data_IF_254207299760
#
_entry.id   IF_254207299760
#
_cell.length_a   1.000
_cell.length_b   1.000
_cell.length_c   1.000
_cell.angle_alpha   90.00
_cell.angle_beta   90.00
_cell.angle_gamma   90.00
#
_symmetry.space_group_name_H-M   'P 1'
#
loop_
_entity.id
_entity.type
_entity.pdbx_description
1 polymer ?
#
# COMPACT_ATOMS: atom_id res chain seq x y z
N UNK A 1 5.14 17.22 10.41
CA UNK A 1 4.28 17.15 11.06
C UNK A 1 5.14 15.87 11.96
N UNK A 2 4.32 15.61 13.34
CA UNK A 2 5.35 15.01 14.26
C UNK A 2 4.92 13.77 14.28
N UNK A 3 4.36 13.04 13.49
CA UNK A 3 3.89 11.46 13.44
C UNK A 3 4.43 10.85 11.48
N UNK A 4 4.81 9.67 12.08
CA UNK A 4 5.10 8.67 10.87
C UNK A 4 3.75 7.33 11.19
N UNK A 5 3.22 7.19 9.43
CA UNK A 5 2.30 6.24 9.17
C UNK A 5 3.56 4.98 9.15
N UNK A 6 3.21 4.08 9.82
CA UNK A 6 3.35 2.67 10.04
C UNK A 6 2.62 1.75 9.63
N UNK A 7 2.79 0.67 9.07
CA UNK A 7 1.60 -0.36 8.60
C UNK A 7 2.10 -1.59 9.38
N UNK A 8 1.12 -2.34 10.03
CA UNK A 8 1.29 -3.37 10.83
C UNK A 8 -0.01 -4.48 10.42
N UNK A 9 0.69 -6.44 10.70
CA UNK A 9 -0.44 -7.17 10.42
C UNK A 9 -0.66 -7.90 11.12
N UNK A 10 -1.52 -8.81 10.93
CA UNK A 10 -2.01 -9.96 12.07
C UNK A 10 -1.52 -11.27 12.22
N UNK A 11 -0.23 -11.22 12.67
CA UNK A 11 0.45 -12.60 13.18
C UNK A 11 -0.56 -13.80 13.27
N UNK A 12 -1.18 -13.03 14.63
CA UNK A 12 -2.15 -14.39 15.15
C UNK A 12 -2.91 -13.55 15.94
N UNK A 13 -3.88 -14.00 16.71
CA UNK A 13 -5.42 -13.36 17.76
C UNK A 13 -4.96 -12.58 18.15
N UNK A 14 -3.69 -12.57 18.97
CA UNK A 14 -3.23 -11.32 20.12
C UNK A 14 -2.20 -10.63 19.37
N UNK A 15 -0.93 -11.08 18.32
CA UNK A 15 0.34 -10.63 17.90
C UNK A 15 -0.28 -10.12 16.33
N UNK A 16 0.23 -8.92 16.98
CA UNK A 16 0.71 -7.67 15.50
C UNK A 16 2.18 -7.78 15.10
N UNK A 17 2.79 -7.81 13.70
CA UNK A 17 4.24 -7.00 13.47
C UNK A 17 3.91 -5.94 12.48
N UNK A 18 5.28 -5.04 12.80
CA UNK A 18 5.32 -3.56 12.04
C UNK A 18 6.01 -4.96 10.31
N UNK A 19 5.03 -4.04 9.08
CA UNK A 19 5.79 -4.40 7.73
C UNK A 19 7.03 -3.65 7.99
N UNK A 20 7.98 -4.55 7.07
CA UNK A 20 9.29 -3.08 6.90
C UNK A 20 8.97 -2.22 5.85
N UNK A 21 9.74 -0.89 6.53
CA UNK A 21 9.52 -0.04 5.49
C UNK A 21 9.41 0.36 4.31
N UNK A 22 9.69 -0.25 3.33
CA UNK A 22 9.50 -0.49 1.97
C UNK A 22 8.21 -0.66 1.28
N UNK A 23 7.65 -1.75 2.81
CA UNK A 23 6.10 -2.15 1.64
C UNK A 23 5.15 -1.13 2.74
N UNK A 24 5.56 -0.65 4.21
CA UNK A 24 4.71 0.64 4.34
C UNK A 24 5.07 2.14 3.77
N UNK A 25 5.66 1.97 3.08
CA UNK A 25 6.18 3.53 1.99
C UNK A 25 4.86 3.13 1.13
N UNK A 26 5.31 1.98 0.23
CA UNK A 26 4.42 1.48 -0.79
C UNK A 26 3.01 1.41 -0.45
N UNK A 27 2.41 1.21 1.18
CA UNK A 27 1.29 1.24 1.36
C UNK A 27 0.40 3.02 1.62
N UNK A 28 1.60 3.40 2.01
CA UNK A 28 1.48 4.64 2.35
C UNK A 28 1.23 5.70 0.74
N UNK A 29 1.82 5.25 -0.21
CA UNK A 29 1.27 5.52 -1.37
C UNK A 29 0.04 5.63 -2.36
N UNK A 30 -0.69 4.59 -1.68
CA UNK A 30 -2.08 4.09 -2.07
C UNK A 30 -2.98 5.54 -1.68
N UNK A 31 -3.93 4.78 -2.29
CA UNK A 31 -5.60 5.80 -1.84
C UNK A 31 -5.57 4.71 -0.96
N UNK A 32 -6.55 5.41 -0.18
CA UNK A 32 -7.32 5.21 1.26
C UNK A 32 -8.72 4.16 0.56
N UNK A 33 -9.01 4.37 -0.30
CA UNK A 33 -9.66 3.46 -1.05
C UNK A 33 -9.55 2.29 -2.11
N UNK A 34 -7.86 1.84 -2.51
CA UNK A 34 -7.32 0.89 -3.07
C UNK A 34 -7.41 -0.26 -2.41
N UNK A 35 -7.96 -1.00 -3.85
CA UNK A 35 -8.30 -2.54 -3.48
C UNK A 35 -7.28 -3.29 -4.63
N UNK A 36 -6.87 -4.37 -4.00
CA UNK A 36 -6.23 -4.90 -4.85
C UNK A 36 -4.81 -4.84 -5.48
N UNK A 37 -4.47 -3.84 -4.91
CA UNK A 37 -2.90 -3.35 -4.99
C UNK A 37 -2.17 -4.43 -4.64
N UNK A 38 -1.49 -5.16 -5.86
CA UNK A 38 -0.58 -5.75 -6.11
C UNK A 38 1.27 -5.44 -5.67
N UNK A 39 1.75 -6.32 -4.63
CA UNK A 39 3.25 -6.60 -4.89
C UNK A 39 3.66 -8.10 -4.31
N UNK A 40 5.05 -8.27 -4.74
CA UNK A 40 5.42 -9.36 -4.20
C UNK A 40 6.35 -9.42 -3.07
N UNK A 41 6.44 -10.44 -2.29
CA UNK A 41 7.03 -10.72 -0.41
C UNK A 41 7.51 -11.52 -0.46
N UNK A 42 8.93 -11.67 -0.65
CA UNK A 42 8.86 -13.04 -0.13
C UNK A 42 8.92 -14.12 -1.33
N UNK A 43 8.72 -13.74 -2.55
CA UNK A 43 8.20 -14.60 -3.61
C UNK A 43 6.93 -14.87 -3.45
N UNK A 44 5.82 -14.27 -2.71
CA UNK A 44 4.78 -14.32 -2.37
C UNK A 44 3.83 -13.18 -3.35
N UNK A 45 2.77 -13.60 -3.91
CA UNK A 45 1.95 -12.83 -5.25
C UNK A 45 0.99 -12.00 -3.67
N UNK A 46 1.21 -11.16 -2.98
CA UNK A 46 0.19 -10.33 -1.84
C UNK A 46 -0.76 -8.94 -2.61
N UNK A 47 -2.44 -9.52 -2.02
CA UNK A 47 -2.76 -8.31 -2.84
C UNK A 47 -3.32 -7.15 -1.31
N UNK A 48 -3.61 -6.43 -1.81
CA UNK A 48 -3.95 -4.93 -0.12
C UNK A 48 -5.26 -4.94 -0.40
N UNK A 49 -6.17 -4.55 0.02
CA UNK A 49 -7.57 -3.98 0.44
C UNK A 49 -7.76 -2.85 1.54
N UNK A 50 -7.18 -2.07 1.33
CA UNK A 50 -7.28 -1.05 2.49
C UNK A 50 -8.88 -0.68 3.11
N UNK A 51 -10.01 -0.66 2.01
CA UNK A 51 -10.83 -0.25 2.39
C UNK A 51 -11.58 -1.58 3.36
N UNK A 52 -11.23 -2.78 3.69
CA UNK A 52 -11.44 -3.99 4.59
C UNK A 52 -10.30 -4.06 5.42
N UNK A 53 -9.31 -3.28 5.37
CA UNK A 53 -7.87 -3.61 6.19
C UNK A 53 -7.33 -5.09 5.92
N UNK A 54 -6.92 -5.16 4.87
CA UNK A 54 -6.92 -7.18 4.54
C UNK A 54 -5.74 -6.95 3.62
N UNK A 55 -5.05 -7.86 4.16
CA UNK A 55 -3.85 -8.53 2.70
C UNK A 55 -4.34 -10.30 2.44
N UNK A 56 -3.82 -10.52 1.42
CA UNK A 56 -4.25 -11.72 0.95
C UNK A 56 -3.20 -12.36 0.11
N UNK A 57 -3.09 -13.28 0.48
CA UNK A 57 -1.52 -14.10 -1.01
C UNK A 57 -2.88 -14.84 -1.75
N UNK A 58 -2.70 -14.54 -2.60
CA UNK A 58 -2.57 -14.93 -4.27
C UNK A 58 -2.93 -15.87 -4.54
N UNK A 59 -1.45 -16.62 -4.10
CA UNK A 59 -1.32 -17.93 -4.36
C UNK A 59 -1.90 -19.20 -3.68
N UNK A 60 -2.38 -18.60 -2.33
CA UNK A 60 -2.93 -19.59 -1.35
C UNK A 60 -4.03 -19.51 -1.02
N UNK A 61 -4.96 -17.99 -1.04
CA UNK A 61 -5.65 -17.42 -0.89
C UNK A 61 -5.77 -17.44 1.01
N UNK A 62 -4.79 -17.28 1.24
CA UNK A 62 -4.77 -16.92 2.78
C UNK A 62 -4.91 -15.50 3.07
N UNK A 63 -5.43 -15.12 4.32
CA UNK A 63 -5.77 -13.58 4.50
C UNK A 63 -5.91 -13.10 5.76
N UNK A 64 -5.02 -12.09 6.38
CA UNK A 64 -4.63 -11.38 7.40
C UNK A 64 -5.39 -10.26 7.59
N UNK A 65 -5.65 -9.52 8.27
CA UNK A 65 -6.08 -8.36 8.90
C UNK A 65 -4.54 -7.31 8.94
N UNK A 66 -4.69 -5.86 8.16
CA UNK A 66 -3.98 -5.23 8.58
C UNK A 66 -4.26 -3.96 9.19
N UNK A 67 -3.46 -3.27 9.54
CA UNK A 67 -3.75 -1.98 10.25
C UNK A 67 -2.81 -0.66 9.89
N UNK A 68 -3.37 0.84 10.50
CA UNK A 68 -1.95 1.33 10.52
C UNK A 68 -1.97 2.19 11.60
N UNK A 69 -0.99 2.33 12.11
CA UNK A 69 -0.05 3.02 13.11
C UNK A 69 0.34 3.80 13.27
N UNK A 70 0.22 4.86 13.83
CA UNK A 70 0.94 6.93 14.07
C UNK A 70 1.93 6.35 15.04
N UNK A 71 2.94 6.18 14.46
CA UNK A 71 4.12 6.50 15.38
C UNK A 71 4.40 7.97 15.67
N UNK A 72 4.49 8.37 17.11
CA UNK A 72 4.60 9.55 17.59
C UNK A 72 6.88 9.85 16.84
N UNK A 73 7.46 10.64 16.55
CA UNK A 73 8.35 10.80 15.97
C UNK A 73 9.34 11.35 17.17
N UNK A 74 10.22 10.81 17.63
CA UNK A 74 11.36 11.25 18.78
C UNK A 74 10.44 10.05 19.91
N UNK A 75 9.71 9.93 20.29
CA UNK A 75 9.40 9.22 21.02
C UNK A 75 8.96 7.39 20.79
N UNK A 76 9.19 7.48 19.75
CA UNK A 76 9.04 5.77 19.28
C UNK A 76 7.55 5.03 19.69
N UNK A 77 6.65 5.54 20.55
CA UNK A 77 5.18 4.94 20.33
C UNK A 77 4.60 4.69 19.46
N UNK A 78 3.65 3.98 19.26
CA UNK A 78 2.88 3.52 18.02
C UNK A 78 1.45 3.65 19.06
N UNK A 79 0.40 3.95 17.66
CA UNK A 79 -1.39 4.70 18.10
C UNK A 79 -2.05 4.20 16.85
N UNK A 80 -3.15 3.12 17.33
CA UNK A 80 -3.91 2.60 16.15
C UNK A 80 -5.60 3.03 16.30
N UNK A 81 -5.63 3.99 15.69
CA UNK A 81 -6.86 4.10 15.44
C UNK A 81 -8.15 3.04 14.79
N UNK A 82 -9.21 2.61 15.91
CA UNK A 82 -9.69 1.79 15.01
C UNK A 82 -11.90 1.80 15.41
N UNK A 83 -12.65 1.20 14.56
CA UNK A 83 -14.11 0.98 14.52
C UNK A 83 -14.16 -0.12 14.93
N UNK A 84 -15.45 -0.19 15.25
CA UNK A 84 -16.10 -1.63 15.68
C UNK A 84 -17.04 -1.46 14.55
N UNK A 85 -17.22 -2.74 13.29
CA UNK A 85 -17.91 -2.74 12.11
C UNK A 85 -19.27 -2.96 12.85
N UNK A 86 -19.93 -2.84 12.34
CA UNK A 86 -21.58 -2.87 12.43
C UNK A 86 -21.96 -4.23 11.32
N UNK A 87 -22.20 -5.72 12.11
CA UNK A 87 -22.63 -6.71 11.79
C UNK A 87 -22.53 -8.02 12.86
N UNK A 88 -22.62 -9.03 12.17
CA UNK A 88 -23.07 -10.66 13.10
C UNK A 88 -21.82 -10.59 13.51
N UNK A 89 -20.22 -10.45 13.06
CA UNK A 89 -19.47 -10.57 13.39
C UNK A 89 -18.77 -9.33 13.61
N UNK A 90 -18.77 -8.92 14.86
CA UNK A 90 -18.18 -7.20 15.58
C UNK A 90 -16.70 -8.14 15.24
N UNK A 91 -16.48 -6.71 14.53
CA UNK A 91 -14.62 -6.91 14.29
C UNK A 91 -14.23 -5.56 14.31
N UNK A 92 -13.07 -5.31 15.21
CA UNK A 92 -12.12 -4.27 14.59
C UNK A 92 -10.78 -4.20 14.07
N UNK A 93 -11.69 -2.19 12.78
CA UNK A 93 -11.25 -2.52 11.60
C UNK A 93 -10.09 -1.37 11.85
N UNK A 94 -9.09 -0.98 11.33
CA UNK A 94 -8.86 0.26 11.54
C UNK A 94 -8.40 0.94 10.22
N UNK A 95 -8.81 2.19 10.99
CA UNK A 95 -9.10 3.28 10.24
C UNK A 95 -8.26 3.63 8.54
N UNK A 96 -8.44 4.38 7.74
CA UNK A 96 -7.50 4.83 6.57
C UNK A 96 -6.13 5.79 7.61
N UNK A 97 -5.55 5.28 6.75
CA UNK A 97 -4.15 6.64 7.69
C UNK A 97 -4.36 7.93 7.58
N UNK A 98 -4.61 8.37 6.27
CA UNK A 98 -5.21 9.74 6.40
C UNK A 98 -6.05 10.19 7.60
N UNK A 99 -7.34 9.38 7.14
CA UNK A 99 -7.99 10.03 8.68
C UNK A 99 -7.73 9.60 10.27
N UNK A 100 -6.90 8.33 10.35
CA UNK A 100 -6.26 7.92 11.52
C UNK A 100 -5.02 9.11 12.24
N UNK A 101 -4.45 9.54 11.02
CA UNK A 101 -3.73 10.65 11.11
C UNK A 101 -4.50 12.18 11.79
N UNK A 102 -5.74 12.44 11.20
CA UNK A 102 -6.36 13.53 11.27
C UNK A 102 -6.99 13.46 12.71
N UNK A 103 -7.24 12.63 13.47
CA UNK A 103 -8.07 12.02 14.24
C UNK A 103 -6.69 12.14 15.49
N UNK A 104 -5.34 11.85 15.19
CA UNK A 104 -4.72 11.77 16.05
C UNK A 104 -3.84 13.03 16.11
N UNK A 105 -3.69 14.10 15.44
CA UNK A 105 -3.74 15.49 15.43
C UNK A 105 -4.54 16.22 15.96
N UNK A 106 -5.83 16.04 15.87
CA UNK A 106 -7.03 16.60 16.71
C UNK A 106 -7.48 16.25 18.02
N UNK A 107 -7.34 14.83 18.29
CA UNK A 107 -7.70 13.88 19.31
C UNK A 107 -6.84 13.38 19.91
N UNK A 108 -5.62 13.12 19.35
CA UNK A 108 -4.50 12.04 20.09
C UNK A 108 -4.02 12.25 21.22
N UNK A 109 -3.64 13.72 21.16
CA UNK A 109 -3.24 14.18 22.63
C UNK A 109 -1.61 14.04 22.70
N UNK A 110 -1.02 14.26 21.74
CA UNK A 110 0.87 13.92 22.08
C UNK A 110 1.32 14.74 23.05
N UNK A 111 1.89 14.48 23.93
CA UNK A 111 2.66 15.92 24.76
C UNK A 111 4.11 16.04 24.29
N UNK A 112 3.86 17.32 23.46
CA UNK A 112 5.09 17.82 22.95
C UNK A 112 5.86 18.74 24.31
N UNK A 113 6.52 18.26 24.79
CA UNK A 113 7.27 19.05 25.81
C UNK A 113 6.54 19.89 26.99
N UNK A 114 5.53 18.46 27.61
CA UNK A 114 5.06 19.20 28.90
C UNK A 114 3.78 19.91 29.24
N UNK A 115 3.35 20.79 27.57
CA UNK A 115 2.63 21.76 27.48
C UNK A 115 1.53 20.67 26.50
N UNK A 116 -0.01 20.11 27.32
CA UNK A 116 -0.76 20.04 26.64
C UNK A 116 -1.77 20.80 25.83
N UNK A 117 -1.09 20.70 24.42
CA UNK A 117 -1.60 21.22 23.61
C UNK A 117 -3.57 21.19 23.43
N UNK A 118 -3.72 21.66 24.49
CA UNK A 118 -5.11 21.87 23.95
C UNK A 118 -5.58 22.44 23.02
N UNK A 119 -5.43 22.33 21.58
CA UNK A 119 -5.68 22.76 20.99
C UNK A 119 -8.14 22.32 21.06
N UNK A 120 -8.66 23.22 21.00
CA UNK A 120 -9.91 23.15 20.51
C UNK A 120 -10.74 22.20 19.75
N UNK A 121 -10.05 20.75 20.28
CA UNK A 121 -9.96 19.64 19.29
C UNK A 121 -11.87 20.03 19.13
N UNK A 122 -12.33 19.92 17.77
CA UNK A 122 -13.60 19.96 17.12
C UNK A 122 -14.13 18.54 17.67
N UNK A 123 -14.86 18.67 18.91
CA UNK A 123 -15.52 17.45 19.36
C UNK A 123 -15.86 16.67 18.58
N UNK A 124 -16.05 17.21 17.12
CA UNK A 124 -17.19 16.29 16.06
C UNK A 124 -16.35 16.41 14.87
N UNK A 125 -15.50 15.48 14.10
CA UNK A 125 -14.89 15.52 12.66
C UNK A 125 -16.02 14.66 11.79
N UNK A 126 -15.76 15.78 10.72
CA UNK A 126 -16.97 15.09 9.58
C UNK A 126 -15.80 14.21 8.62
N UNK A 127 -16.24 13.28 7.92
CA UNK A 127 -15.18 12.60 6.69
C UNK A 127 -16.02 11.66 5.80
N UNK A 128 -15.24 11.37 5.17
CA UNK A 128 -15.75 10.20 4.13
C UNK A 128 -15.11 8.98 4.38
N UNK A 129 -15.54 7.97 4.23
CA UNK A 129 -15.09 6.24 4.76
C UNK A 129 -15.89 5.59 3.75
N UNK A 130 -15.01 5.04 3.17
CA UNK A 130 -15.62 4.10 1.79
C UNK A 130 -16.85 4.68 1.04
N UNK A 131 -16.68 5.80 0.91
CA UNK A 131 -17.70 6.40 0.32
C UNK A 131 -19.35 7.10 0.83
N UNK A 132 -18.47 6.89 1.92
CA UNK A 132 -20.45 7.18 3.32
C UNK A 132 -19.83 8.20 3.95
N UNK A 133 -20.44 9.41 4.19
CA UNK A 133 -19.90 10.81 5.27
C UNK A 133 -21.16 10.05 6.69
N UNK A 134 -19.39 10.20 7.62
CA UNK A 134 -19.22 9.64 8.81
C UNK A 134 -19.03 10.81 9.56
N UNK A 135 -19.53 10.92 11.33
CA UNK A 135 -19.59 11.76 12.21
C UNK A 135 -19.00 10.99 13.17
N UNK A 136 -17.43 11.45 13.30
CA UNK A 136 -16.56 10.69 14.73
C UNK A 136 -16.95 11.93 16.30
N UNK A 137 -17.90 11.03 16.60
CA UNK A 137 -17.60 12.19 17.84
C UNK A 137 -16.66 11.61 19.15
N UNK A 138 -15.84 12.09 19.54
CA UNK A 138 -14.68 11.91 20.65
C UNK A 138 -15.01 12.00 21.88
N UNK A 139 -15.74 12.52 22.39
CA UNK A 139 -15.90 12.68 23.74
C UNK A 139 -17.08 10.99 23.98
N UNK A 140 -18.29 11.10 23.11
CA UNK A 140 -18.70 9.67 23.27
C UNK A 140 -18.21 8.47 22.88
N UNK A 141 -16.63 8.56 22.06
CA UNK A 141 -16.57 7.41 21.53
C UNK A 141 -17.11 6.56 19.86
N UNK A 142 -18.04 7.61 19.39
CA UNK A 142 -18.85 6.98 18.39
C UNK A 142 -18.54 7.48 17.62
N UNK A 143 -18.61 6.94 16.26
CA UNK A 143 -18.60 7.06 15.04
C UNK A 143 -20.17 6.50 14.50
N UNK A 144 -21.10 7.59 13.91
CA UNK A 144 -22.29 7.99 13.51
C UNK A 144 -22.15 8.09 11.65
N UNK A 145 -22.68 6.93 10.69
CA UNK A 145 -22.52 6.76 9.45
C UNK A 145 -24.08 8.07 8.93
N UNK A 146 -23.53 8.92 8.64
CA UNK A 146 -25.03 10.13 8.56
C UNK A 146 -25.54 9.65 7.36
N UNK A 147 -25.80 9.09 6.63
CA UNK A 147 -26.78 7.91 5.59
C UNK A 147 -28.09 7.20 6.19
N UNK A 148 -27.14 6.07 7.11
CA UNK A 148 -27.55 5.31 7.38
C UNK A 148 -28.24 5.82 9.60
N UNK A 149 -27.74 6.56 10.06
CA UNK A 149 -27.68 6.85 11.15
C UNK A 149 -27.31 5.37 12.20
N UNK A 150 -26.49 4.93 11.22
CA UNK A 150 -25.78 4.15 12.20
C UNK A 150 -24.67 4.31 12.94
N UNK A 151 -24.88 3.99 14.25
CA UNK A 151 -23.51 4.06 15.19
C UNK A 151 -22.63 3.06 15.07
N UNK A 152 -21.29 3.30 15.13
CA UNK A 152 -20.50 2.25 15.70
C UNK A 152 -19.24 2.96 16.73
N UNK A 153 -18.70 1.68 17.60
CA UNK A 153 -17.97 2.19 18.37
C UNK A 153 -16.72 2.67 18.03
N UNK A 154 -15.85 3.28 18.38
CA UNK A 154 -14.18 3.76 18.00
C UNK A 154 -13.53 4.17 18.83
N UNK A 155 -12.31 3.26 19.30
CA UNK A 155 -11.23 3.36 19.98
C UNK A 155 -9.70 3.77 19.50
N UNK A 156 -8.79 4.38 20.53
CA UNK A 156 -7.66 4.44 20.31
C UNK A 156 -6.76 3.70 21.25
N UNK A 157 -5.87 2.89 20.99
CA UNK A 157 -4.89 2.17 21.45
C UNK A 157 -3.47 1.78 21.22
N UNK A 158 -2.89 1.81 21.94
CA UNK A 158 -1.53 1.70 22.42
C UNK A 158 -1.12 0.47 21.37
N UNK A 159 -0.06 0.70 20.19
CA UNK A 159 -0.05 -0.45 19.49
C UNK A 159 1.00 -1.27 20.11
N UNK A 160 1.12 -2.82 19.67
CA UNK A 160 1.49 -3.73 20.53
C UNK A 160 2.00 -4.86 19.44
N UNK A 161 2.23 -4.21 18.55
CA UNK A 161 3.14 -4.62 17.28
C UNK A 161 4.55 -4.96 17.70
N UNK A 162 5.13 -6.30 17.42
CA UNK A 162 6.37 -6.10 17.41
C UNK A 162 6.98 -5.81 15.92
N UNK A 163 9.12 -5.77 16.47
CA UNK A 163 9.54 -4.96 15.13
C UNK A 163 9.01 -6.07 13.81
N UNK A 164 9.73 -4.98 12.58
CA UNK A 164 9.33 -6.04 11.40
C UNK A 164 10.29 -7.27 11.44
N UNK A 165 10.26 -8.15 11.05
CA UNK A 165 10.95 -9.60 10.91
C UNK A 165 11.18 -10.32 11.97
N UNK A 166 10.54 -9.55 13.05
CA UNK A 166 10.00 -10.78 14.30
C UNK A 166 9.76 -12.21 13.75
N UNK A 167 10.01 -13.20 14.13
CA UNK A 167 9.32 -14.56 13.85
C UNK A 167 7.76 -14.94 13.59
N UNK A 168 7.75 -14.48 12.00
CA UNK A 168 6.25 -14.64 11.46
C UNK A 168 6.36 -16.48 12.20
N UNK A 169 5.08 -17.14 12.56
CA UNK A 169 4.93 -18.55 12.32
C UNK A 169 4.56 -18.88 10.94
N UNK A 170 5.02 -19.87 10.49
CA UNK A 170 4.81 -20.21 8.36
C UNK A 170 3.58 -20.18 8.42
N UNK A 171 3.55 -19.40 7.11
CA UNK A 171 2.05 -19.61 6.70
C UNK A 171 1.64 -20.79 6.42
N UNK A 172 0.14 -21.25 7.01
CA UNK A 172 -0.05 -22.08 7.17
C UNK A 172 -0.12 -23.33 6.12
N UNK A 173 0.70 -23.88 5.66
CA UNK A 173 0.93 -24.83 4.11
C UNK A 173 -0.74 -25.39 3.85
N UNK A 174 -1.29 -24.98 3.14
CA UNK A 174 -1.88 -25.28 2.05
C UNK A 174 -4.05 -25.12 3.28
N UNK A 175 -4.64 -24.29 3.69
CA UNK A 175 -5.55 -24.55 3.64
C UNK A 175 -5.88 -25.31 2.73
N UNK A 176 -7.29 -26.00 2.58
CA UNK A 176 -8.08 -27.05 1.96
C UNK A 176 -8.88 -25.89 0.67
N UNK A 177 -7.95 -26.16 -1.14
CA UNK A 177 -8.25 -24.93 -1.62
C UNK A 177 -10.00 -24.57 -1.85
N UNK A 178 -10.44 -25.87 -1.30
CA UNK A 178 -12.44 -26.09 -1.43
C UNK A 178 -12.99 -24.86 -0.43
N UNK A 179 -12.75 -24.62 0.67
CA UNK A 179 -13.32 -23.92 1.49
C UNK A 179 -12.89 -22.69 1.41
N UNK A 180 -11.65 -22.23 0.87
CA UNK A 180 -11.19 -20.61 0.99
C UNK A 180 -11.04 -19.92 -0.44
N UNK A 181 -11.40 -20.81 -1.61
CA UNK A 181 -11.57 -20.68 -3.08
C UNK A 181 -13.37 -20.21 -3.00
N UNK A 182 -13.68 -20.67 -2.42
CA UNK A 182 -15.25 -20.63 -2.22
C UNK A 182 -15.66 -19.20 -1.51
N UNK A 183 -15.05 -18.73 -0.70
CA UNK A 183 -15.54 -17.79 0.28
C UNK A 183 -14.52 -16.58 -0.60
N UNK A 184 -13.69 -16.73 -1.11
CA UNK A 184 -12.49 -15.81 -1.51
C UNK A 184 -12.87 -15.39 -2.92
N UNK A 185 -14.01 -16.34 -3.68
CA UNK A 185 -14.26 -16.43 -5.31
C UNK A 185 -14.38 -14.82 -5.79
N UNK A 186 -15.40 -13.66 -5.13
CA UNK A 186 -15.23 -13.02 -5.75
C UNK A 186 -14.23 -11.57 -6.03
N UNK A 187 -12.88 -11.89 -5.07
CA UNK A 187 -11.60 -10.89 -4.90
C UNK A 187 -10.90 -11.71 -5.95
N UNK A 188 -10.85 -13.18 -6.05
CA UNK A 188 -9.84 -14.14 -7.21
C UNK A 188 -10.84 -14.18 -8.41
N UNK A 189 -11.96 -13.58 -8.85
CA UNK A 189 -12.71 -13.62 -9.95
C UNK A 189 -12.48 -12.43 -10.74
N UNK A 190 -12.42 -11.37 -9.88
CA UNK A 190 -12.14 -9.90 -10.32
C UNK A 190 -10.63 -9.32 -10.64
N UNK A 191 -9.72 -9.89 -9.94
CA UNK A 191 -8.52 -9.98 -10.17
C UNK A 191 -7.96 -10.63 -11.90
N UNK A 192 -8.66 -11.90 -11.86
CA UNK A 192 -8.74 -12.52 -12.95
C UNK A 192 -9.01 -12.19 -13.99
N UNK A 193 -10.05 -11.49 -13.98
CA UNK A 193 -10.66 -10.67 -15.37
C UNK A 193 -9.81 -9.18 -15.64
N UNK A 194 -8.93 -8.77 -14.55
CA UNK A 194 -8.55 -7.22 -14.78
C UNK A 194 -7.17 -8.05 -15.53
N UNK A 195 -6.43 -9.29 -15.44
CA UNK A 195 -5.00 -9.67 -15.92
C UNK A 195 -5.48 -10.07 -16.98
N UNK A 196 -6.76 -10.43 -17.94
CA UNK A 196 -7.26 -10.88 -18.95
C UNK A 196 -7.94 -9.56 -19.61
N UNK A 197 -8.51 -8.04 -19.43
CA UNK A 197 -8.73 -7.34 -19.91
C UNK A 197 -7.35 -6.63 -20.57
N UNK A 198 -5.93 -7.07 -19.64
CA UNK A 198 -4.47 -6.44 -20.19
C UNK A 198 -3.63 -6.51 -21.36
N UNK A 199 -4.00 -8.12 -21.58
CA UNK A 199 -3.86 -8.37 -22.65
C UNK A 199 -4.58 -8.07 -23.70
N UNK A 200 -5.95 -7.92 -24.15
CA UNK A 200 -7.08 -7.95 -25.03
C UNK A 200 -6.25 -6.30 -25.72
N UNK A 201 -5.73 -5.51 -25.17
CA UNK A 201 -5.55 -4.01 -25.46
C UNK A 201 -4.30 -3.98 -25.64
N UNK A 202 -3.10 -4.70 -26.03
CA UNK A 202 -1.87 -4.66 -26.53
C UNK A 202 -2.04 -5.33 -28.26
N UNK A 203 -3.03 -5.71 -28.54
CA UNK A 203 -2.92 -6.45 -30.47
C UNK A 203 -3.63 -5.94 -31.12
N UNK A 204 -4.09 -4.61 -30.91
CA UNK A 204 -4.86 -3.67 -32.24
C UNK A 204 -3.92 -1.87 -32.22
N UNK A 205 -2.47 -1.82 -33.08
CA UNK A 205 -2.30 -1.39 -33.70
C UNK A 205 -1.35 -1.59 -35.07
N UNK A 206 -2.43 -2.35 -36.04
CA UNK A 206 -2.07 -2.02 -37.25
C UNK A 206 -1.76 -0.68 -37.96
N UNK A 207 -0.81 -0.36 -38.28
CA UNK A 207 -0.21 0.52 -39.38
C UNK A 207 -1.21 1.50 -40.68
N UNK A 208 -2.41 2.38 -40.44
CA UNK A 208 -2.97 2.97 -41.69
C UNK A 208 -1.55 3.73 -42.02
N UNK A 209 -0.96 2.99 -42.85
CA UNK A 209 -0.29 4.40 -44.03
C UNK A 209 -0.81 5.51 -44.76
N UNK A 210 -0.52 6.42 -44.75
CA UNK A 210 -0.81 7.31 -45.44
C UNK A 210 0.27 8.78 -45.14
N UNK A 211 1.28 8.47 -46.41
CA UNK A 211 1.44 9.45 -47.21
C UNK A 211 2.14 11.08 -46.93
N UNK A 212 2.98 11.08 -47.28
CA UNK A 212 3.63 12.30 -47.91
C UNK A 212 5.07 12.44 -47.74
N UNK A 213 6.37 12.99 -48.53
CA UNK A 213 6.41 13.52 -49.58
C UNK A 213 7.84 13.01 -51.04
N UNK A 214 6.96 13.97 -52.07
CA UNK A 214 7.92 13.71 -53.07
C UNK A 214 9.09 14.37 -52.89
N UNK A 215 10.61 13.51 -53.81
CA UNK A 215 11.38 14.66 -53.66
C UNK A 215 12.42 13.27 -55.29
N UNK A 216 12.44 14.27 -56.48
CA UNK A 216 12.90 13.96 -57.33
C UNK A 216 14.74 13.34 -57.75
N UNK A 217 14.20 12.55 -58.68
CA UNK A 217 15.62 11.53 -59.47
C UNK A 217 16.76 13.19 -60.19
N UNK A 218 17.29 13.17 -60.05
CA UNK A 218 18.60 13.58 -61.12
C UNK A 218 19.93 12.74 -60.14
N UNK A 219 20.65 11.95 -60.32
CA UNK A 219 21.50 11.47 -61.89
C UNK A 219 22.87 11.86 -61.72
N UNK A 220 24.03 11.25 -61.72
CA UNK A 220 25.34 10.99 -61.83
C UNK A 220 26.39 11.05 -60.04
N UNK A 221 27.05 10.06 -60.07
CA UNK A 221 27.99 9.07 -60.62
C UNK A 221 29.29 9.31 -60.44
N UNK A 222 30.09 9.21 -59.29
CA UNK A 222 31.35 8.68 -58.78
C UNK A 222 31.76 8.34 -58.20
N UNK A 223 32.86 6.93 -58.60
CA UNK A 223 33.45 6.32 -58.28
C UNK A 223 34.48 6.74 -57.36
N UNK A 224 35.03 6.29 -56.06
CA UNK A 224 36.20 6.12 -55.94
C UNK A 224 36.62 4.85 -54.68
N UNK A 225 36.95 4.03 -55.24
CA UNK A 225 38.05 3.68 -53.97
C UNK A 225 38.72 4.24 -52.85
N UNK A 226 39.34 3.69 -51.60
CA UNK A 226 39.69 4.51 -50.77
C UNK A 226 39.74 3.59 -49.27
N UNK A 227 40.96 2.16 -49.66
CA UNK A 227 41.19 1.85 -48.03
C UNK A 227 41.79 2.82 -47.00
N UNK A 228 41.87 2.22 -45.86
CA UNK A 228 43.00 2.28 -45.22
C UNK A 228 42.70 1.48 -43.75
N UNK A 229 43.41 0.72 -43.26
CA UNK A 229 43.58 -0.24 -41.67
C UNK A 229 44.14 0.97 -40.89
N UNK A 230 44.03 1.11 -39.48
CA UNK A 230 44.50 1.78 -38.78
C UNK A 230 44.91 1.09 -37.41
N UNK A 231 45.48 -0.09 -36.98
CA UNK A 231 46.01 -0.82 -36.17
C UNK A 231 46.75 0.59 -34.73
N UNK A 232 46.73 -0.04 -33.59
CA UNK A 232 46.90 0.68 -32.35
C UNK A 232 46.78 0.20 -31.33
N UNK A 233 47.04 -0.31 -30.21
CA UNK A 233 48.07 -0.88 -29.67
C UNK A 233 48.70 -0.27 -28.94
N UNK A 234 48.75 0.08 -27.58
CA UNK A 234 49.66 -0.40 -26.48
C UNK A 234 49.31 0.20 -24.95
N UNK A 235 48.63 -0.02 -23.99
CA UNK A 235 50.17 -1.09 -22.78
C UNK A 235 50.92 0.02 -22.29
N UNK A 236 50.47 0.57 -21.12
CA UNK A 236 51.82 0.35 -19.87
C UNK A 236 51.34 1.06 -18.92
N UNK A 237 50.96 0.05 -17.30
CA UNK A 237 52.03 -0.08 -16.69
C UNK A 237 52.03 1.16 -15.26
N UNK A 238 50.98 0.90 -14.06
CA UNK A 238 52.10 -0.36 -13.07
C UNK A 238 52.49 1.16 -12.11
N UNK A 239 51.83 0.94 -10.80
CA UNK A 239 52.82 1.17 -9.17
C UNK A 239 52.28 1.51 -8.68
N UNK A 240 51.88 1.10 -7.52
CA UNK A 240 52.46 0.96 -6.16
C UNK A 240 52.87 2.19 -5.10
N UNK A 241 52.61 2.34 -4.36
CA UNK A 241 53.29 3.45 -3.26
C UNK A 241 52.12 3.60 -2.17
N UNK A 242 51.28 3.05 -1.08
CA UNK A 242 51.51 3.64 0.07
C UNK A 242 52.15 4.70 0.96
N UNK A 243 50.87 5.12 1.76
CA UNK A 243 51.29 5.84 2.94
C UNK A 243 49.65 5.03 3.57
#
# INVERSE_FOLDING_TARGET
>A
MNFQIVWEYQCSASKWLEFDKDLSTFLNSLSSDAKGAAREIEGWNMQFDLRQMQQCNSDTGFMRSIRCALRVINEGEKFVWSYQQNGPRKRWVSFPADLALKLEENVGGVYIDNERAVHQADERVEFELNGQEVLINWPAKKMTVLNTEEECVIERVKSNAGPPNSFDPPHPAKYSPTSVRERNRPFIEEAAKRAKGRKSKAARKEPTDRGKDSRTKEEAGFENEGATDGKGRKKRKEKDGAL
#
